data_IF_182428134942
#
_entry.id   IF_182428134942
#
_cell.length_a   1.000
_cell.length_b   1.000
_cell.length_c   1.000
_cell.angle_alpha   90.00
_cell.angle_beta   90.00
_cell.angle_gamma   90.00
#
_symmetry.space_group_name_H-M   'P 1'
#
loop_
_entity.id
_entity.type
_entity.pdbx_description
1 polymer ?
#
# COMPACT_ATOMS: atom_id res chain seq x y z
N UNK A 1 -22.09 20.60 8.55
CA UNK A 1 -21.30 19.56 7.99
C UNK A 1 -21.90 19.83 6.35
N UNK A 2 -21.56 20.61 5.65
CA UNK A 2 -21.46 20.15 3.91
C UNK A 2 -20.78 18.82 3.44
N UNK A 3 -21.59 18.18 2.42
CA UNK A 3 -21.24 17.01 2.10
C UNK A 3 -20.86 17.49 1.11
N UNK A 4 -19.86 16.34 0.51
CA UNK A 4 -19.06 16.96 -0.94
C UNK A 4 -19.76 16.94 -1.86
N UNK A 5 -20.17 18.03 -2.74
CA UNK A 5 -21.10 18.22 -4.00
C UNK A 5 -20.74 17.41 -5.34
N UNK A 6 -21.57 16.90 -5.80
CA UNK A 6 -21.15 15.90 -6.98
C UNK A 6 -20.86 16.65 -7.97
N UNK A 7 -19.64 17.19 -8.26
CA UNK A 7 -19.46 18.39 -9.28
C UNK A 7 -18.81 17.56 -10.75
N UNK A 8 -19.13 16.10 -11.42
CA UNK A 8 -19.08 15.47 -12.22
C UNK A 8 -19.20 15.71 -13.76
N UNK A 9 -20.03 16.16 -14.52
CA UNK A 9 -20.40 16.45 -15.69
C UNK A 9 -19.41 17.49 -16.50
N UNK A 10 -18.80 18.22 -15.69
CA UNK A 10 -18.06 19.23 -16.25
C UNK A 10 -16.74 18.39 -16.64
N UNK A 11 -16.16 17.27 -16.02
CA UNK A 11 -14.80 17.07 -15.77
C UNK A 11 -14.88 16.08 -17.10
N UNK A 12 -15.98 14.78 -16.61
CA UNK A 12 -16.14 14.09 -17.96
C UNK A 12 -15.84 14.50 -19.35
N UNK A 13 -16.65 16.07 -19.60
CA UNK A 13 -16.37 16.58 -21.09
C UNK A 13 -15.40 17.24 -21.48
N UNK A 14 -14.72 17.57 -20.29
CA UNK A 14 -12.74 17.81 -20.59
C UNK A 14 -12.34 16.68 -21.03
N UNK A 15 -12.41 15.35 -20.45
CA UNK A 15 -11.75 14.48 -20.32
C UNK A 15 -12.13 13.60 -21.56
N UNK A 16 -13.54 12.89 -22.09
CA UNK A 16 -14.01 13.01 -23.39
C UNK A 16 -12.69 14.05 -24.64
N UNK A 17 -13.61 15.01 -24.25
CA UNK A 17 -13.02 16.39 -25.24
C UNK A 17 -11.52 16.20 -25.75
N UNK A 18 -11.05 16.11 -24.61
CA UNK A 18 -8.93 15.48 -24.38
C UNK A 18 -8.87 14.33 -25.57
N UNK A 19 -9.26 13.11 -25.65
CA UNK A 19 -9.13 12.53 -26.29
C UNK A 19 -10.28 12.50 -27.16
N UNK A 20 -10.58 13.23 -27.63
CA UNK A 20 -11.81 13.29 -29.28
C UNK A 20 -13.38 12.19 -29.14
N UNK A 21 -13.57 11.62 -28.24
CA UNK A 21 -14.64 10.75 -27.50
C UNK A 21 -15.65 11.82 -28.00
N UNK A 22 -16.74 10.99 -28.48
CA UNK A 22 -17.95 11.16 -28.25
C UNK A 22 -18.72 11.65 -26.63
N UNK A 23 -19.64 12.63 -26.58
CA UNK A 23 -20.33 13.08 -25.53
C UNK A 23 -20.97 11.44 -24.57
N UNK A 24 -21.53 11.04 -25.33
CA UNK A 24 -22.04 9.54 -24.89
C UNK A 24 -21.62 7.95 -24.86
N UNK A 25 -20.35 8.28 -24.99
CA UNK A 25 -19.13 7.14 -24.82
C UNK A 25 -19.16 6.46 -23.88
N UNK A 26 -19.03 5.15 -23.45
CA UNK A 26 -19.51 4.05 -23.06
C UNK A 26 -17.81 3.29 -23.04
N UNK A 27 -16.99 3.08 -21.89
CA UNK A 27 -17.18 3.45 -20.56
C UNK A 27 -17.02 4.86 -20.52
N UNK A 28 -18.28 5.41 -19.30
CA UNK A 28 -18.23 6.72 -18.98
C UNK A 28 -17.57 7.05 -17.82
N UNK A 29 -16.65 8.05 -17.95
CA UNK A 29 -15.29 8.47 -17.02
C UNK A 29 -16.00 8.36 -15.51
N UNK A 30 -17.17 9.12 -15.19
CA UNK A 30 -17.50 9.27 -13.38
C UNK A 30 -18.51 8.00 -13.21
N UNK A 31 -19.46 7.75 -14.37
CA UNK A 31 -19.97 6.02 -14.41
C UNK A 31 -19.10 4.78 -14.09
N UNK A 32 -18.30 4.69 -14.77
CA UNK A 32 -17.65 3.32 -14.80
C UNK A 32 -16.16 4.14 -15.15
N UNK A 33 -15.24 4.75 -14.37
CA UNK A 33 -14.27 5.43 -14.01
C UNK A 33 -13.08 3.59 -13.90
N UNK A 34 -12.85 2.80 -14.05
CA UNK A 34 -12.21 2.04 -13.84
C UNK A 34 -12.03 1.27 -15.48
N UNK A 35 -13.19 0.84 -15.75
CA UNK A 35 -13.29 0.52 -17.73
C UNK A 35 -13.04 1.53 -18.62
N UNK A 36 -13.14 2.60 -17.98
CA UNK A 36 -12.47 3.83 -18.68
C UNK A 36 -11.03 3.92 -18.63
N UNK A 37 -10.59 4.30 -17.75
CA UNK A 37 -8.86 3.88 -17.46
C UNK A 37 -8.29 2.72 -18.11
N UNK A 38 -8.69 1.54 -17.68
CA UNK A 38 -8.17 0.95 -18.32
C UNK A 38 -8.02 0.99 -20.15
N UNK A 39 -8.67 1.62 -20.10
CA UNK A 39 -8.91 1.83 -21.69
C UNK A 39 -7.94 2.93 -22.20
N UNK A 40 -8.14 4.04 -21.69
CA UNK A 40 -7.60 5.26 -21.94
C UNK A 40 -6.34 5.68 -20.78
N UNK A 41 -5.92 5.19 -19.76
CA UNK A 41 -5.09 5.59 -19.05
C UNK A 41 -3.63 5.88 -19.33
N UNK A 42 -3.26 5.64 -20.53
CA UNK A 42 -2.12 5.47 -21.54
C UNK A 42 -1.81 7.52 -22.15
N UNK A 43 -3.19 7.23 -22.94
CA UNK A 43 -3.61 8.24 -23.55
C UNK A 43 -3.60 9.95 -22.27
N UNK A 44 -4.19 9.56 -21.42
CA UNK A 44 -4.14 10.36 -20.06
C UNK A 44 -3.19 11.13 -19.84
N UNK A 45 -3.07 12.61 -19.24
CA UNK A 45 -1.92 13.20 -18.61
C UNK A 45 -2.20 13.38 -17.53
N UNK A 46 -1.01 12.81 -16.08
CA UNK A 46 -1.26 13.23 -15.11
C UNK A 46 -2.23 13.57 -14.27
N UNK A 47 -2.42 15.07 -15.14
CA UNK A 47 -3.08 16.05 -14.06
C UNK A 47 -4.64 15.76 -14.84
N UNK A 48 -4.96 15.17 -15.77
CA UNK A 48 -6.70 14.89 -16.21
C UNK A 48 -6.54 13.27 -14.98
N UNK A 49 -5.43 12.03 -15.20
CA UNK A 49 -5.63 10.89 -14.37
C UNK A 49 -5.69 11.47 -12.91
N UNK A 50 -5.22 12.16 -12.15
CA UNK A 50 -5.51 12.82 -10.75
C UNK A 50 -7.30 12.69 -10.46
N UNK A 51 -8.08 13.30 -11.30
CA UNK A 51 -9.70 13.82 -11.03
C UNK A 51 -9.85 12.36 -10.94
N UNK A 52 -9.87 10.89 -11.52
CA UNK A 52 -10.09 9.84 -10.92
C UNK A 52 -9.89 9.55 -9.04
N UNK A 53 -8.96 10.15 -8.51
CA UNK A 53 -8.99 9.91 -6.82
C UNK A 53 -9.97 9.91 -6.11
N UNK A 54 -10.68 10.73 -6.75
CA UNK A 54 -12.22 11.26 -6.28
C UNK A 54 -13.43 10.02 -6.29
N UNK A 55 -13.30 9.16 -7.80
CA UNK A 55 -14.08 8.36 -8.00
C UNK A 55 -13.64 6.88 -8.08
N UNK A 56 -12.08 6.41 -7.61
CA UNK A 56 -11.82 5.19 -7.32
C UNK A 56 -11.09 4.99 -6.08
N UNK A 57 -11.25 3.78 -5.64
CA UNK A 57 -10.23 3.57 -4.83
C UNK A 57 -9.22 2.66 -4.62
N UNK A 58 -8.14 3.13 -4.24
CA UNK A 58 -6.80 2.43 -4.15
C UNK A 58 -6.91 0.85 -4.68
N UNK A 59 -7.82 0.13 -4.05
CA UNK A 59 -8.13 -1.52 -4.29
C UNK A 59 -8.33 -1.44 -5.38
N UNK A 60 -9.35 -0.80 -6.17
CA UNK A 60 -10.36 -0.82 -7.31
C UNK A 60 -9.57 -0.35 -8.33
N UNK A 61 -8.25 0.25 -8.09
CA UNK A 61 -7.41 0.66 -9.43
C UNK A 61 -6.36 -0.58 -9.32
N UNK A 62 -6.05 -1.29 -8.67
CA UNK A 62 -5.32 -2.54 -9.18
C UNK A 62 -5.49 -3.47 -10.09
N UNK A 63 -6.64 -3.07 -10.65
CA UNK A 63 -7.42 -3.92 -11.85
C UNK A 63 -6.76 -3.32 -12.97
N UNK A 64 -5.94 -2.27 -13.33
CA UNK A 64 -5.55 -1.37 -14.18
C UNK A 64 -4.14 -1.71 -13.98
N UNK A 65 -3.74 -2.65 -15.29
CA UNK A 65 -2.31 -3.08 -15.18
C UNK A 65 -1.45 -2.26 -15.38
N UNK A 66 -1.62 -1.09 -15.57
CA UNK A 66 -0.46 0.03 -15.97
C UNK A 66 -0.43 0.65 -14.50
N UNK A 67 -1.45 0.77 -13.58
CA UNK A 67 -1.28 1.11 -12.46
C UNK A 67 -0.89 0.36 -11.16
N UNK A 68 -0.82 -1.26 -11.32
CA UNK A 68 -0.58 -2.12 -10.95
C UNK A 68 1.43 -2.34 -11.17
N UNK A 69 1.66 -2.24 -12.20
CA UNK A 69 2.94 -2.16 -12.98
C UNK A 69 4.01 -0.68 -12.57
N UNK A 70 3.57 0.48 -12.40
CA UNK A 70 3.69 1.66 -11.80
C UNK A 70 3.81 1.52 -9.98
N UNK A 71 3.21 0.92 -9.46
CA UNK A 71 3.70 0.16 -8.27
C UNK A 71 4.16 -0.23 -8.15
N UNK A 72 4.68 -1.32 -8.97
CA UNK A 72 5.73 -2.24 -8.76
C UNK A 72 7.05 -1.91 -8.79
N UNK A 73 6.73 -1.14 -9.63
CA UNK A 73 8.27 -0.98 -10.22
C UNK A 73 8.76 0.52 -9.15
N UNK A 74 7.89 0.95 -8.79
CA UNK A 74 7.86 2.16 -7.30
C UNK A 74 8.67 1.35 -6.20
N UNK A 75 7.83 0.36 -5.87
CA UNK A 75 8.28 -1.04 -4.85
C UNK A 75 9.97 -1.15 -5.30
N UNK A 76 10.04 -1.83 -6.26
CA UNK A 76 11.26 -1.77 -6.90
C UNK A 76 12.55 -0.72 -6.63
N UNK A 77 12.29 0.81 -6.91
CA UNK A 77 12.95 2.01 -6.33
C UNK A 77 13.51 1.79 -4.89
N UNK A 78 13.13 1.37 -4.34
CA UNK A 78 13.27 1.19 -2.21
C UNK A 78 12.80 2.41 -1.85
N UNK A 79 11.36 3.31 -1.80
CA UNK A 79 10.90 4.45 -1.51
C UNK A 79 10.97 4.49 -0.03
N UNK A 80 11.67 5.42 0.51
CA UNK A 80 11.56 5.92 1.86
C UNK A 80 10.85 5.68 2.40
N UNK A 81 9.54 5.64 2.63
CA UNK A 81 8.33 5.06 2.70
C UNK A 81 8.05 3.47 3.18
N UNK A 82 8.35 3.10 2.25
CA UNK A 82 8.40 1.83 2.15
C UNK A 82 9.48 0.51 3.56
N UNK A 83 10.68 1.90 3.70
CA UNK A 83 11.75 0.98 4.25
C UNK A 83 11.10 0.66 5.79
N UNK A 84 11.66 -0.78 5.93
CA UNK A 84 11.68 -1.34 7.31
C UNK A 84 10.98 -0.46 8.64
N UNK A 85 12.20 0.26 9.06
CA UNK A 85 12.00 1.37 10.03
C UNK A 85 10.72 2.21 10.26
N UNK A 86 10.20 2.64 8.86
CA UNK A 86 8.93 3.49 8.84
C UNK A 86 8.28 2.82 8.40
N UNK A 87 8.37 1.71 7.79
CA UNK A 87 7.23 0.54 7.31
C UNK A 87 6.63 -0.06 8.92
N UNK A 88 7.38 -0.59 10.02
CA UNK A 88 7.59 -1.18 11.22
C UNK A 88 6.55 -0.09 12.30
N UNK A 89 6.94 1.24 12.10
CA UNK A 89 6.60 2.83 12.46
C UNK A 89 5.01 2.22 12.39
N UNK A 90 5.04 2.67 11.14
CA UNK A 90 3.96 2.79 10.35
C UNK A 90 2.18 1.98 10.55
N UNK A 91 3.19 0.35 10.42
CA UNK A 91 1.88 -0.15 10.34
C UNK A 91 2.40 -1.47 11.47
N UNK A 92 2.67 -1.12 12.67
CA UNK A 92 2.74 -2.32 13.61
C UNK A 92 2.06 -3.35 14.21
N UNK A 93 0.99 -3.02 13.40
CA UNK A 93 -0.15 -4.14 13.33
C UNK A 93 0.07 -5.06 12.21
N UNK A 94 0.94 -5.01 11.55
CA UNK A 94 1.58 -5.71 10.32
C UNK A 94 2.79 -7.07 10.70
N UNK A 95 3.33 -5.85 11.88
CA UNK A 95 4.55 -6.69 12.25
C UNK A 95 4.20 -7.60 13.34
N UNK A 96 4.58 -8.73 12.93
CA UNK A 96 3.81 -10.36 14.20
C UNK A 96 4.63 -10.90 14.77
N UNK A 97 5.85 -10.10 15.25
CA UNK A 97 6.56 -10.26 16.54
C UNK A 97 6.09 -9.29 17.59
N UNK A 98 5.70 -9.35 18.73
CA UNK A 98 5.18 -8.62 20.03
C UNK A 98 6.93 -8.65 20.57
N UNK A 99 7.51 -7.60 20.16
CA UNK A 99 8.36 -6.68 20.32
C UNK A 99 7.90 -5.50 21.42
N UNK A 100 8.74 -5.38 22.40
CA UNK A 100 8.11 -4.13 23.28
C UNK A 100 8.16 -3.08 22.49
N UNK A 101 7.91 -2.52 21.45
CA UNK A 101 8.02 -1.15 20.41
C UNK A 101 8.56 -0.51 21.91
N UNK A 102 9.28 1.12 21.27
CA UNK A 102 9.84 2.20 22.11
C UNK A 102 11.10 1.66 22.66
N UNK A 103 11.97 0.85 22.20
CA UNK A 103 12.95 0.65 22.57
C UNK A 103 13.92 1.01 22.62
N UNK A 104 14.18 1.79 21.02
CA UNK A 104 15.05 2.60 20.39
C UNK A 104 14.71 4.36 21.11
N UNK A 105 13.40 4.50 20.96
CA UNK A 105 12.67 5.60 21.16
C UNK A 105 13.23 5.60 22.97
N UNK A 106 12.95 4.79 23.65
CA UNK A 106 13.24 4.90 25.04
C UNK A 106 14.71 5.29 25.38
N UNK A 107 15.23 4.43 24.20
CA UNK A 107 17.02 5.01 24.39
C UNK A 107 17.24 6.40 24.15
N UNK A 108 16.46 6.87 22.81
CA UNK A 108 16.75 8.35 22.37
C UNK A 108 16.46 9.37 23.48
N UNK A 109 14.89 9.02 24.29
CA UNK A 109 14.75 9.65 25.39
C UNK A 109 15.73 9.89 26.36
N UNK A 110 16.54 8.44 26.64
CA UNK A 110 17.41 8.17 27.97
C UNK A 110 18.73 8.58 27.32
N UNK A 111 19.38 9.17 26.69
CA UNK A 111 20.22 9.56 25.91
C UNK A 111 19.90 11.23 25.66
N UNK A 112 19.05 11.31 25.61
CA UNK A 112 18.34 13.04 25.34
C UNK A 112 18.04 13.57 27.30
N UNK A 113 17.48 13.10 28.26
CA UNK A 113 17.74 12.95 29.46
C UNK A 113 19.14 13.48 30.17
N UNK A 114 19.81 12.28 29.61
CA UNK A 114 21.29 12.29 29.92
C UNK A 114 22.13 13.45 29.44
N UNK A 115 21.96 14.04 28.28
CA UNK A 115 22.61 14.84 27.48
C UNK A 115 21.95 16.59 27.92
N UNK A 116 20.70 16.29 27.91
CA UNK A 116 20.01 17.92 27.76
C UNK A 116 19.19 18.34 29.03
N UNK A 117 18.90 17.20 29.42
CA UNK A 117 18.20 17.36 30.62
C UNK A 117 18.99 17.90 32.40
N UNK A 118 19.14 19.44 32.61
CA UNK A 118 19.69 20.36 33.41
C UNK A 118 21.27 19.71 33.88
N UNK A 119 22.48 20.33 33.21
CA UNK A 119 23.38 20.25 33.39
C UNK A 119 24.53 20.13 34.51
N UNK A 120 23.90 19.57 35.32
CA UNK A 120 25.16 18.69 36.38
C UNK A 120 24.69 18.13 37.27
N UNK A 121 23.88 17.20 37.60
CA UNK A 121 23.51 16.31 38.43
C UNK A 121 23.34 14.95 38.04
N UNK A 122 24.23 14.10 37.90
CA UNK A 122 24.47 13.12 36.64
C UNK A 122 23.73 12.00 37.99
N UNK A 123 23.14 11.77 38.84
CA UNK A 123 22.57 10.72 39.43
C UNK A 123 20.93 10.25 39.67
N UNK A 124 20.47 11.59 39.46
CA UNK A 124 19.04 11.39 39.49
C UNK A 124 18.34 11.45 37.74
N UNK A 125 19.39 12.15 37.27
CA UNK A 125 19.22 12.20 35.67
C UNK A 125 19.03 11.08 35.03
N UNK A 126 20.31 9.53 35.41
CA UNK A 126 20.42 8.40 35.12
C UNK A 126 18.91 7.22 35.63
N UNK A 127 18.43 7.93 36.49
CA UNK A 127 17.53 7.20 36.79
C UNK A 127 16.26 7.81 36.20
N UNK A 128 15.76 9.28 35.59
CA UNK A 128 14.97 9.80 35.20
C UNK A 128 14.99 9.04 33.69
N UNK A 129 16.14 9.28 32.96
CA UNK A 129 16.34 8.36 31.60
C UNK A 129 15.92 7.40 31.42
N UNK A 130 16.30 5.97 32.97
CA UNK A 130 15.65 4.93 32.87
C UNK A 130 14.17 4.67 32.63
N UNK A 131 13.60 5.77 33.62
CA UNK A 131 12.10 5.57 33.96
C UNK A 131 11.20 6.12 32.64
N UNK A 132 11.58 7.55 32.02
CA UNK A 132 11.68 7.59 30.78
C UNK A 132 11.56 6.86 29.62
N UNK A 133 12.70 5.73 29.48
CA UNK A 133 12.87 5.24 28.93
C UNK A 133 11.99 3.81 28.99
N UNK A 134 11.53 3.08 30.10
CA UNK A 134 10.67 2.42 30.22
C UNK A 134 9.26 3.00 30.64
N UNK A 135 8.77 4.10 30.13
CA UNK A 135 7.34 4.76 29.68
C UNK A 135 7.01 5.10 28.90
N UNK A 136 8.13 5.20 27.38
CA UNK A 136 7.96 5.21 26.26
C UNK A 136 7.49 3.79 25.98
N UNK A 137 8.18 2.93 26.75
CA UNK A 137 7.97 1.51 25.99
C UNK A 137 6.99 0.69 26.33
N UNK A 138 6.23 1.59 27.31
CA UNK A 138 5.14 1.39 28.13
C UNK A 138 3.94 2.42 26.89
N UNK A 139 4.03 3.02 26.70
CA UNK A 139 3.20 3.75 25.95
C UNK A 139 2.93 3.44 24.37
N UNK A 140 3.86 3.15 24.09
CA UNK A 140 3.81 2.70 22.76
C UNK A 140 3.37 1.09 22.09
N UNK A 141 3.76 -0.06 23.73
CA UNK A 141 2.85 -1.31 24.24
C UNK A 141 1.07 -0.87 23.81
N UNK A 142 1.35 0.16 25.14
CA UNK A 142 -0.45 0.24 24.88
C UNK A 142 -1.18 0.86 23.74
N UNK A 143 -0.51 1.72 22.76
CA UNK A 143 -1.06 2.07 21.24
C UNK A 143 -1.24 0.87 20.31
N UNK A 144 -0.36 0.57 20.24
CA UNK A 144 -0.34 -0.63 19.45
C UNK A 144 -1.27 -1.91 19.80
N UNK A 145 -1.38 -2.27 21.28
CA UNK A 145 -2.31 -2.93 22.18
C UNK A 145 -3.68 -2.28 21.32
N UNK A 146 -4.12 -1.22 21.94
CA UNK A 146 -5.46 -0.44 21.54
C UNK A 146 -5.50 -0.43 20.28
N UNK A 147 -4.54 -0.22 19.35
CA UNK A 147 -4.74 -0.60 17.59
C UNK A 147 -5.43 -2.01 17.33
N UNK A 148 -5.00 -2.94 18.20
CA UNK A 148 -5.04 -4.28 17.80
C UNK A 148 -6.35 -4.99 17.95
N UNK A 149 -6.92 -4.32 19.29
CA UNK A 149 -8.05 -4.85 19.98
C UNK A 149 -9.30 -3.43 18.90
N UNK A 150 -9.09 -2.56 18.31
CA UNK A 150 -10.14 -1.56 17.54
C UNK A 150 -9.66 -2.70 16.78
N UNK A 151 -8.96 -2.49 16.05
CA UNK A 151 -8.74 -3.60 14.57
C UNK A 151 -9.93 -4.75 15.07
N UNK A 152 -9.63 -5.66 16.34
CA UNK A 152 -10.68 -6.87 16.22
C UNK A 152 -12.18 -6.34 16.34
N UNK A 153 -12.46 -5.70 16.71
CA UNK A 153 -14.06 -5.20 17.48
C UNK A 153 -14.27 -4.77 15.75
N UNK A 154 -13.39 -4.07 15.23
CA UNK A 154 -14.29 -3.96 13.99
C UNK A 154 -14.50 -4.87 12.98
N UNK A 155 -13.63 -6.14 12.20
CA UNK A 155 -14.14 -7.09 12.02
C UNK A 155 -15.26 -8.12 12.91
N UNK A 156 -15.39 -8.08 13.89
CA UNK A 156 -16.50 -8.62 14.88
C UNK A 156 -17.84 -7.80 14.51
N UNK A 157 -17.67 -6.66 14.55
CA UNK A 157 -18.90 -5.72 14.30
C UNK A 157 -19.56 -5.75 12.83
N UNK A 158 -18.62 -6.47 11.45
CA UNK A 158 -19.08 -6.83 10.75
C UNK A 158 -20.06 -8.03 10.25
N UNK A 159 -21.20 -7.84 9.86
CA UNK A 159 -22.26 -8.69 9.57
C UNK A 159 -21.42 -10.37 8.80
N UNK A 160 -21.43 -11.08 9.17
CA UNK A 160 -21.00 -12.75 8.16
C UNK A 160 -21.98 -12.68 6.89
N UNK A 161 -21.88 -11.26 5.88
CA UNK A 161 -22.51 -11.98 4.81
C UNK A 161 -21.50 -11.52 3.93
N UNK A 162 -20.67 -11.15 3.84
CA UNK A 162 -19.99 -10.65 2.73
C UNK A 162 -17.96 -11.24 2.62
N UNK A 163 -18.20 -12.78 2.95
CA UNK A 163 -17.05 -13.65 2.56
C UNK A 163 -16.98 -13.13 0.79
N UNK A 164 -16.29 -12.41 0.53
CA UNK A 164 -15.26 -12.43 -0.61
C UNK A 164 -13.84 -12.05 0.01
N UNK A 165 -13.14 -12.80 0.39
CA UNK A 165 -11.54 -13.05 0.55
C UNK A 165 -10.99 -12.39 1.93
N UNK A 166 -10.94 -12.46 2.83
CA UNK A 166 -9.90 -13.23 3.84
C UNK A 166 -9.95 -14.49 4.63
N UNK A 167 -9.61 -15.27 4.12
CA UNK A 167 -8.80 -16.23 4.90
C UNK A 167 -8.01 -15.87 5.98
N UNK A 168 -7.69 -15.37 6.50
CA UNK A 168 -7.20 -14.72 8.11
C UNK A 168 -7.56 -16.15 8.80
N UNK A 169 -6.61 -17.07 8.87
CA UNK A 169 -6.91 -18.39 10.18
C UNK A 169 -6.51 -17.54 11.31
N UNK A 170 -7.75 -17.58 11.54
CA UNK A 170 -7.81 -17.18 13.49
C UNK A 170 -7.85 -18.46 14.14
N UNK A 171 -6.56 -18.74 14.65
CA UNK A 171 -6.03 -19.61 15.79
C UNK A 171 -6.35 -18.50 17.07
N UNK A 172 -7.59 -18.32 17.29
CA UNK A 172 -7.85 -18.11 18.63
C UNK A 172 -7.57 -19.41 19.80
N UNK A 173 -6.23 -19.81 19.82
CA UNK A 173 -5.98 -20.48 21.13
C UNK A 173 -5.09 -19.42 22.31
N UNK A 174 -5.98 -19.25 23.13
CA UNK A 174 -5.53 -19.29 24.33
C UNK A 174 -5.07 -20.67 24.77
N UNK A 175 -4.00 -21.47 24.32
CA UNK A 175 -3.33 -22.57 24.77
C UNK A 175 -2.21 -22.41 24.59
N UNK A 176 -0.95 -23.03 25.21
CA UNK A 176 0.36 -23.40 25.75
C UNK A 176 1.28 -23.49 24.16
N UNK A 177 1.98 -22.70 23.73
CA UNK A 177 3.28 -23.22 23.46
C UNK A 177 2.87 -24.21 22.20
N UNK A 178 2.61 -23.78 21.04
CA UNK A 178 2.49 -25.11 19.83
C UNK A 178 3.77 -24.97 19.29
N UNK A 179 5.05 -25.87 19.93
CA UNK A 179 5.83 -26.48 19.22
C UNK A 179 5.30 -27.00 17.75
N UNK A 180 5.16 -26.53 16.64
CA UNK A 180 5.35 -27.74 15.40
C UNK A 180 5.93 -26.53 14.10
N UNK A 181 6.83 -27.58 14.16
CA UNK A 181 8.02 -27.57 12.75
C UNK A 181 9.19 -26.35 12.32
N UNK A 182 10.02 -26.40 12.88
CA UNK A 182 10.73 -27.01 12.14
C UNK A 182 12.18 -25.74 11.59
N UNK A 183 11.90 -24.52 11.68
CA UNK A 183 13.17 -23.42 11.38
C UNK A 183 12.89 -22.81 12.23
N UNK A 184 13.73 -22.30 13.16
CA UNK A 184 14.16 -21.02 14.31
C UNK A 184 14.14 -19.99 13.06
N UNK A 185 13.02 -19.38 12.58
CA UNK A 185 12.52 -18.35 12.04
C UNK A 185 13.86 -17.52 12.77
N UNK A 186 14.76 -16.74 11.78
CA UNK A 186 15.78 -15.64 12.33
C UNK A 186 15.12 -14.56 12.20
N UNK A 187 15.66 -13.33 13.04
CA UNK A 187 14.79 -12.26 12.86
C UNK A 187 15.09 -11.42 11.87
N UNK A 188 15.96 -12.32 10.67
CA UNK A 188 15.56 -12.11 9.40
C UNK A 188 15.10 -12.15 8.42
N UNK A 189 14.50 -13.54 8.69
CA UNK A 189 13.80 -14.12 7.83
C UNK A 189 12.14 -13.40 8.15
N UNK A 190 11.37 -13.26 9.59
CA UNK A 190 10.61 -12.61 9.83
C UNK A 190 10.83 -11.02 9.37
N UNK A 191 11.87 -10.53 9.10
CA UNK A 191 11.98 -9.01 9.00
C UNK A 191 11.54 -9.14 7.25
N UNK A 192 12.27 -9.97 6.53
CA UNK A 192 11.87 -10.07 5.43
C UNK A 192 10.93 -10.57 4.60
N UNK A 193 10.06 -11.40 5.55
CA UNK A 193 8.48 -11.69 5.45
C UNK A 193 7.97 -10.64 5.59
N UNK A 194 7.91 -9.60 6.56
CA UNK A 194 6.61 -8.65 7.05
C UNK A 194 7.16 -7.59 5.51
N UNK A 195 8.24 -7.28 5.46
CA UNK A 195 8.83 -6.20 4.12
C UNK A 195 8.24 -7.30 2.72
N UNK A 196 7.67 -8.22 2.53
CA UNK A 196 7.07 -8.70 1.90
C UNK A 196 6.23 -8.62 1.40
N UNK A 197 5.15 -8.76 2.80
CA UNK A 197 3.66 -8.10 3.28
C UNK A 197 3.22 -6.93 2.95
N UNK A 198 4.22 -6.06 3.22
CA UNK A 198 4.33 -4.59 2.94
C UNK A 198 4.17 -4.18 1.60
N UNK A 199 5.06 -4.72 0.88
CA UNK A 199 5.28 -4.63 -0.68
C UNK A 199 3.99 -5.25 -1.51
N UNK A 200 3.31 -6.28 -0.90
CA UNK A 200 2.65 -6.81 -2.00
C UNK A 200 0.80 -5.66 -1.31
N UNK A 201 0.77 -5.44 -0.38
CA UNK A 201 -0.19 -4.64 0.10
C UNK A 201 -0.35 -3.55 -0.46
N UNK A 202 1.02 -2.70 -0.62
CA UNK A 202 0.48 -2.03 -1.42
C UNK A 202 0.44 -1.89 -2.86
N UNK A 203 1.19 -2.71 -3.75
CA UNK A 203 0.86 -3.27 -4.85
C UNK A 203 -0.98 -3.15 -4.91
N UNK A 204 -1.04 -3.86 -4.10
CA UNK A 204 -2.69 -4.34 -4.00
C UNK A 204 -3.73 -3.34 -3.46
N UNK A 205 -3.02 -2.09 -3.15
CA UNK A 205 -3.74 -1.11 -2.94
C UNK A 205 -4.55 -1.56 -1.24
N UNK A 206 -4.17 -2.09 -0.76
CA UNK A 206 -4.55 -2.96 0.60
C UNK A 206 -3.91 -1.66 2.11
N UNK A 207 -2.32 -1.07 1.57
CA UNK A 207 -1.87 -0.34 2.86
C UNK A 207 -2.44 0.97 2.91
N UNK A 208 -3.05 0.74 4.16
CA UNK A 208 -3.48 2.21 4.96
C UNK A 208 -2.71 3.23 5.10
N UNK A 209 -3.24 4.67 5.28
CA UNK A 209 -2.39 5.86 5.44
C UNK A 209 -0.91 5.76 5.15
N UNK A 210 -1.18 5.15 3.27
CA UNK A 210 0.03 5.94 1.70
C UNK A 210 -0.93 6.83 0.94
N UNK A 211 -0.28 7.49 0.65
CA UNK A 211 -0.70 8.62 -0.60
C UNK A 211 -0.49 7.97 -2.01
N UNK A 212 -1.11 6.43 -2.56
CA UNK A 212 -1.05 6.12 -3.89
C UNK A 212 -1.21 7.17 -4.94
N UNK A 213 -1.99 8.37 -5.00
CA UNK A 213 -1.77 9.15 -6.29
C UNK A 213 -0.60 9.69 -6.43
N UNK A 214 0.37 9.41 -5.64
CA UNK A 214 1.86 9.95 -6.00
C UNK A 214 2.05 8.76 -6.91
N UNK A 215 1.75 8.33 -7.30
CA UNK A 215 2.40 6.69 -7.96
C UNK A 215 1.47 5.98 -9.27
N UNK A 216 0.19 6.39 -8.87
CA UNK A 216 -0.70 5.85 -9.55
C UNK A 216 -0.75 7.06 -10.91
N UNK A 217 -1.04 8.47 -10.76
CA UNK A 217 -0.70 9.03 -11.21
C UNK A 217 0.92 9.02 -12.07
N UNK A 218 1.67 8.91 -11.85
CA UNK A 218 2.75 9.95 -12.33
C UNK A 218 3.27 8.61 -13.28
N UNK A 219 3.70 8.88 -14.68
CA UNK A 219 3.80 8.52 -15.75
C UNK A 219 5.28 8.06 -16.00
N UNK A 220 6.27 8.79 -14.92
CA UNK A 220 7.56 8.44 -15.03
C UNK A 220 7.63 6.99 -14.70
N UNK A 221 6.76 6.20 -13.92
CA UNK A 221 7.49 4.55 -13.51
C UNK A 221 6.37 3.99 -14.85
N UNK A 222 6.33 4.41 -15.86
CA UNK A 222 5.97 3.63 -16.99
C UNK A 222 7.15 3.34 -17.99
N UNK A 223 8.09 4.02 -17.76
CA UNK A 223 9.83 4.30 -18.97
C UNK A 223 9.90 2.76 -18.91
N UNK A 224 9.88 1.89 -17.70
CA UNK A 224 10.33 0.66 -17.42
C UNK A 224 10.17 -0.17 -18.66
N UNK A 225 8.72 0.10 -18.71
CA UNK A 225 7.50 -1.10 -19.51
C UNK A 225 7.57 -0.38 -20.79
N UNK A 226 8.51 -0.03 -21.85
CA UNK A 226 8.52 0.00 -23.40
C UNK A 226 9.09 -1.36 -23.57
N UNK A 227 9.70 -2.22 -22.70
CA UNK A 227 9.76 -3.20 -23.44
C UNK A 227 8.64 -4.15 -23.54
N UNK A 228 7.78 -4.15 -22.77
CA UNK A 228 6.36 -4.82 -23.02
C UNK A 228 5.62 -4.28 -24.04
N UNK A 229 5.60 -3.00 -24.54
CA UNK A 229 5.39 -2.55 -25.69
C UNK A 229 5.92 -2.93 -27.07
N UNK A 230 7.22 -3.23 -26.76
CA UNK A 230 8.54 -3.45 -28.17
C UNK A 230 8.01 -5.56 -28.49
N UNK A 231 7.79 -6.41 -27.40
CA UNK A 231 7.66 -7.72 -27.13
C UNK A 231 6.04 -7.83 -27.82
N UNK A 232 5.04 -6.35 -27.82
CA UNK A 232 3.59 -6.82 -28.02
C UNK A 232 3.91 -6.31 -29.61
N UNK A 233 4.54 -5.41 -29.82
CA UNK A 233 5.33 -5.33 -31.38
C UNK A 233 5.57 -6.71 -32.16
N UNK A 234 6.45 -7.64 -31.37
CA UNK A 234 7.12 -9.11 -32.21
C UNK A 234 5.71 -10.22 -32.03
N UNK A 235 5.13 -9.79 -31.15
CA UNK A 235 4.12 -10.82 -31.18
C UNK A 235 2.96 -11.18 -32.26
N UNK A 236 2.26 -9.87 -32.90
CA UNK A 236 1.29 -9.28 -33.85
C UNK A 236 2.12 -9.48 -35.06
N UNK A 237 3.41 -9.87 -35.10
CA UNK A 237 4.54 -10.05 -36.61
C UNK A 237 3.99 -11.26 -37.07
N UNK A 238 4.20 -12.59 -36.18
CA UNK A 238 4.15 -13.59 -36.19
C UNK A 238 2.84 -14.34 -36.39
N UNK A 239 2.22 -13.68 -36.05
CA UNK A 239 0.57 -14.11 -35.89
C UNK A 239 0.13 -13.64 -37.37
N UNK A 240 0.36 -12.86 -38.02
CA UNK A 240 0.61 -12.08 -39.28
C UNK A 240 1.18 -13.00 -40.53
N UNK A 241 2.34 -13.71 -40.01
CA UNK A 241 2.91 -14.25 -41.01
C UNK A 241 2.44 -15.32 -41.25
N UNK A 242 1.62 -15.97 -40.03
CA UNK A 242 1.33 -17.83 -40.05
C UNK A 242 -0.16 -17.87 -40.81
N UNK A 243 -0.84 -17.21 -41.53
CA UNK A 243 -1.95 -17.84 -42.33
C UNK A 243 -1.35 -18.23 -43.93
N UNK A 244 -1.36 -19.81 -43.57
CA UNK A 244 -0.64 -20.15 -45.32
C UNK A 244 -1.93 -19.64 -46.08
N UNK A 245 -1.92 -19.04 -47.21
CA UNK A 245 -2.95 -18.85 -48.40
C UNK A 245 -3.25 -20.30 -48.71
N UNK A 246 -4.43 -20.95 -48.34
CA UNK A 246 -4.45 -21.83 -49.23
C UNK A 246 -5.16 -22.01 -50.79
N UNK A 247 -4.06 -21.75 -51.61
CA UNK A 247 -3.90 -21.72 -53.50
C UNK A 247 -4.57 -22.61 -53.70
N UNK A 248 -4.82 -23.42 -53.89
CA UNK A 248 -5.65 -24.50 -54.63
C UNK A 248 -7.09 -25.12 -55.23
N UNK A 249 -7.36 -24.45 -55.91
CA UNK A 249 -7.95 -24.83 -57.56
C UNK A 249 -9.29 -25.75 -57.33
#
# INVERSE_FOLDING_TARGET
MSGPEPSTPAVDKVLLSYLGLPRDYQPSPSADPVDFLLRHLRQLPPHLSSHFTALTVPKQRTTIPAIRNRRLTYVESDPPELRFEVAKATWPTLWPVRERGGKEEGKEEKEWANKEFMGSSKQHVGKLGTLLAEYEEEREAERVGTLRRQQAEQLDSLPEESEEEEEEEDEDEDDEVGANDGVEETLEDIRDTFMRVIKDRFIYGLLESIDYDKVDWDDKWDAANDRDAEEQWFDEEEESAGVPVDLSE
#
